data_IF_367566299252
#
_entry.id   IF_367566299252
#
_cell.length_a   1.000
_cell.length_b   1.000
_cell.length_c   1.000
_cell.angle_alpha   90.00
_cell.angle_beta   90.00
_cell.angle_gamma   90.00
#
_symmetry.space_group_name_H-M   'P 1'
#
loop_
_entity.id
_entity.type
_entity.pdbx_description
1 polymer ?
#
# COMPACT_ATOMS: atom_id res chain seq x y z
N UNK A 1 22.39 13.20 20.00
CA UNK A 1 21.89 11.51 20.14
C UNK A 1 21.01 11.19 19.57
N UNK A 2 20.64 10.96 18.61
CA UNK A 2 19.53 11.01 18.26
C UNK A 2 18.89 9.59 18.51
N UNK A 3 17.82 9.21 19.27
CA UNK A 3 16.90 7.69 19.51
C UNK A 3 16.56 7.92 18.76
N UNK A 4 16.44 6.60 17.64
CA UNK A 4 15.53 5.96 16.83
C UNK A 4 14.68 5.49 17.27
N UNK A 5 13.31 5.70 17.14
CA UNK A 5 12.11 4.74 17.60
C UNK A 5 12.03 4.06 16.57
N UNK A 6 11.79 2.79 16.40
CA UNK A 6 11.97 1.69 15.42
C UNK A 6 10.43 1.16 15.99
N UNK A 7 9.06 1.29 15.16
CA UNK A 7 7.97 0.91 15.42
C UNK A 7 7.71 -0.50 14.51
N UNK A 8 7.51 -1.32 14.73
CA UNK A 8 7.26 -2.59 14.22
C UNK A 8 6.12 -3.16 14.77
N UNK A 9 5.20 -3.95 13.89
CA UNK A 9 4.35 -5.04 14.08
C UNK A 9 4.28 -6.26 13.15
N UNK A 10 4.34 -7.54 13.55
CA UNK A 10 3.85 -8.60 12.74
C UNK A 10 2.48 -9.02 13.15
N UNK A 11 2.13 -9.44 12.07
CA UNK A 11 1.00 -10.52 13.27
C UNK A 11 0.29 -11.45 11.86
N UNK A 12 0.23 -12.83 12.22
CA UNK A 12 0.52 -13.89 11.28
C UNK A 12 -0.84 -14.58 11.48
N UNK A 13 -1.47 -14.47 10.71
CA UNK A 13 -3.46 -15.17 10.71
C UNK A 13 -3.41 -16.19 9.90
N UNK A 14 -3.57 -17.40 10.41
CA UNK A 14 -3.92 -18.85 9.76
C UNK A 14 -5.20 -18.77 8.81
N UNK A 15 -5.64 -19.16 7.63
CA UNK A 15 -6.28 -18.56 6.45
C UNK A 15 -7.75 -19.16 7.65
N UNK A 16 -7.77 -20.36 7.51
CA UNK A 16 -8.81 -20.87 8.59
C UNK A 16 -9.62 -20.10 9.81
N UNK A 17 -8.88 -19.64 10.23
CA UNK A 17 -9.21 -18.56 11.21
C UNK A 17 -10.12 -17.01 10.29
N UNK A 18 -10.07 -16.73 9.14
CA UNK A 18 -10.62 -15.91 8.36
C UNK A 18 -11.75 -16.32 7.88
N UNK A 19 -12.96 -16.25 8.38
CA UNK A 19 -14.34 -16.37 7.43
C UNK A 19 -15.21 -15.77 6.45
N UNK A 20 -14.32 -14.82 6.20
CA UNK A 20 -14.30 -13.97 5.15
C UNK A 20 -13.78 -12.78 5.03
N UNK A 21 -13.74 -11.96 3.87
CA UNK A 21 -12.10 -10.98 3.90
C UNK A 21 -13.05 -9.68 2.74
N UNK A 22 -12.85 -8.66 2.86
CA UNK A 22 -13.45 -7.32 1.83
C UNK A 22 -12.29 -6.43 1.40
N UNK A 23 -12.33 -5.82 0.07
CA UNK A 23 -11.43 -4.84 -0.38
C UNK A 23 -12.88 -3.91 -0.40
N UNK A 24 -12.56 -2.88 0.64
CA UNK A 24 -13.67 -2.25 1.24
C UNK A 24 -13.69 -0.62 0.62
N UNK A 25 -13.75 -0.57 -0.51
CA UNK A 25 -13.62 1.53 -1.54
C UNK A 25 -15.10 2.03 -1.10
N UNK A 26 -15.65 2.44 -0.43
CA UNK A 26 -17.13 3.03 -0.68
C UNK A 26 -17.15 3.86 -1.51
N UNK A 27 -16.04 4.75 -2.13
CA UNK A 27 -16.07 6.04 -3.35
C UNK A 27 -15.96 5.14 -4.64
N UNK A 28 -16.29 3.49 -4.94
CA UNK A 28 -15.47 2.85 -6.16
C UNK A 28 -15.70 3.75 -7.35
N UNK A 29 -16.95 4.28 -7.52
CA UNK A 29 -17.47 4.62 -9.19
C UNK A 29 -17.48 6.30 -8.54
N UNK A 30 -16.98 6.84 -7.80
CA UNK A 30 -16.37 8.02 -7.85
C UNK A 30 -14.38 8.45 -7.95
N UNK A 31 -14.12 7.42 -7.43
CA UNK A 31 -12.74 7.42 -7.79
C UNK A 31 -11.97 6.53 -9.06
N UNK A 32 -12.70 5.78 -9.55
CA UNK A 32 -12.57 5.32 -11.05
C UNK A 32 -12.41 6.35 -11.79
N UNK A 33 -11.31 6.21 -12.76
CA UNK A 33 -10.94 7.62 -13.88
C UNK A 33 -10.63 8.95 -13.28
N UNK A 34 -10.28 9.35 -11.92
CA UNK A 34 -9.89 10.31 -11.86
C UNK A 34 -8.55 10.05 -11.36
N UNK A 35 -7.24 11.29 -11.07
CA UNK A 35 -6.44 11.83 -11.11
C UNK A 35 -6.37 11.16 -9.81
N UNK A 36 -6.84 10.44 -9.01
CA UNK A 36 -6.70 10.36 -7.56
C UNK A 36 -6.16 11.67 -6.89
N UNK A 37 -4.83 11.39 -5.35
CA UNK A 37 -3.84 11.95 -5.08
C UNK A 37 -2.33 12.17 -5.96
N UNK A 38 -3.28 13.52 -7.02
CA UNK A 38 -1.79 13.88 -7.50
C UNK A 38 -1.03 14.83 -7.03
N UNK A 39 0.43 14.41 -7.81
CA UNK A 39 1.58 15.26 -7.02
C UNK A 39 1.97 15.46 -8.28
N UNK A 40 1.77 15.54 -9.85
CA UNK A 40 2.18 15.75 -10.60
C UNK A 40 1.93 16.96 -11.68
N UNK A 41 2.23 17.99 -12.43
CA UNK A 41 1.17 18.57 -13.16
C UNK A 41 0.51 18.26 -14.13
N UNK A 42 1.06 17.01 -15.05
CA UNK A 42 0.74 16.64 -16.33
C UNK A 42 -0.71 15.96 -16.21
N UNK A 43 -1.11 15.26 -15.22
CA UNK A 43 -2.32 14.51 -14.68
C UNK A 43 -3.08 15.36 -14.16
N UNK A 44 -2.31 16.92 -13.09
CA UNK A 44 -3.23 17.80 -13.33
C UNK A 44 -4.13 18.59 -13.85
N UNK A 45 -2.97 19.14 -15.03
CA UNK A 45 -3.46 20.18 -15.56
C UNK A 45 -4.89 19.48 -16.63
N UNK A 46 -4.96 18.38 -16.62
CA UNK A 46 -6.14 17.30 -17.39
C UNK A 46 -7.34 17.31 -16.36
N UNK A 47 -7.31 17.50 -15.34
CA UNK A 47 -8.65 17.84 -14.24
C UNK A 47 -9.00 19.20 -14.68
N UNK A 48 -10.89 18.87 -15.06
CA UNK A 48 -11.44 20.25 -15.13
C UNK A 48 -11.70 20.57 -14.37
N UNK A 49 -11.20 20.08 -12.90
CA UNK A 49 -11.05 21.63 -11.66
C UNK A 49 -9.57 22.28 -11.48
N UNK A 50 -8.95 21.77 -12.20
CA UNK A 50 -7.59 22.25 -12.19
C UNK A 50 -7.56 24.14 -12.29
N UNK A 51 -6.77 24.93 -11.93
CA UNK A 51 -6.96 26.05 -11.62
C UNK A 51 -5.57 26.52 -11.74
N UNK A 52 -4.93 26.69 -12.82
CA UNK A 52 -3.21 26.95 -12.64
C UNK A 52 -2.78 28.20 -11.65
N UNK A 53 -3.47 29.29 -11.54
CA UNK A 53 -3.70 30.49 -10.55
C UNK A 53 -3.90 29.89 -9.46
N UNK A 54 -4.56 28.73 -9.04
CA UNK A 54 -4.46 28.47 -6.92
C UNK A 54 -4.34 27.53 -7.06
N UNK A 55 -4.57 26.63 -7.68
CA UNK A 55 -4.05 25.18 -7.20
C UNK A 55 -3.15 24.97 -6.45
N UNK A 56 -2.40 24.01 -5.54
CA UNK A 56 -1.30 23.89 -4.85
C UNK A 56 -0.96 21.65 -5.09
N UNK A 57 -0.07 21.08 -5.45
CA UNK A 57 0.32 19.96 -5.31
C UNK A 57 0.88 19.60 -3.76
N UNK A 58 0.29 18.82 -3.17
CA UNK A 58 -0.80 18.07 -3.90
C UNK A 58 -1.82 17.54 -4.12
N UNK A 59 -2.42 17.57 -5.18
CA UNK A 59 -3.98 17.82 -5.10
C UNK A 59 -4.91 16.62 -5.14
N UNK A 60 -6.15 16.65 -4.71
CA UNK A 60 -7.22 15.87 -4.65
C UNK A 60 -7.91 15.88 -6.10
N UNK A 61 -8.31 15.04 -6.54
CA UNK A 61 -9.14 15.26 -8.28
C UNK A 61 -10.67 14.43 -7.89
N UNK A 62 -10.74 13.73 -6.28
CA UNK A 62 -12.06 13.36 -6.17
C UNK A 62 -12.77 13.90 -4.61
N UNK A 63 -13.75 13.99 -4.68
CA UNK A 63 -14.88 14.48 -3.95
C UNK A 63 -14.47 13.73 -2.01
N UNK A 64 -13.87 14.46 -1.20
CA UNK A 64 -13.36 13.97 -0.09
C UNK A 64 -14.89 13.18 0.81
N UNK A 65 -15.85 13.91 0.35
CA UNK A 65 -17.03 13.15 1.17
C UNK A 65 -17.64 12.16 0.56
N UNK A 66 -17.32 11.93 -0.80
CA UNK A 66 -17.83 10.53 -1.19
C UNK A 66 -16.47 9.43 -1.03
N UNK A 67 -15.35 10.05 -1.35
CA UNK A 67 -14.35 8.80 -1.23
C UNK A 67 -13.94 9.08 0.15
N UNK A 68 -13.81 9.92 1.30
CA UNK A 68 -12.59 9.66 2.01
C UNK A 68 -13.71 9.14 3.16
N UNK A 69 -14.02 8.11 3.70
CA UNK A 69 -14.51 7.60 4.90
C UNK A 69 -13.83 7.50 6.09
N UNK A 70 -14.51 7.36 7.22
CA UNK A 70 -13.83 7.15 8.84
C UNK A 70 -14.11 4.98 8.52
N UNK A 71 -13.27 4.90 9.53
CA UNK A 71 -12.95 3.08 9.26
C UNK A 71 -13.80 2.42 9.49
N UNK A 72 -15.11 3.13 11.08
CA UNK A 72 -16.73 2.58 11.44
C UNK A 72 -17.24 2.38 9.96
N UNK A 73 -17.59 3.29 8.98
CA UNK A 73 -18.12 3.57 7.68
C UNK A 73 -17.93 1.84 6.47
N UNK A 74 -16.51 2.52 6.73
CA UNK A 74 -16.07 0.90 5.87
C UNK A 74 -16.37 -0.53 6.31
N UNK A 75 -16.80 -0.58 7.66
CA UNK A 75 -17.21 -1.48 8.69
C UNK A 75 -18.62 -1.99 8.40
N UNK A 76 -19.56 -0.84 8.27
CA UNK A 76 -21.13 -1.09 7.99
C UNK A 76 -20.77 -1.35 6.84
N UNK A 77 -20.29 -0.69 5.51
CA UNK A 77 -20.75 -0.85 3.81
C UNK A 77 -20.43 -2.37 3.82
N UNK A 78 -19.60 -2.95 5.06
CA UNK A 78 -19.36 -4.69 4.65
C UNK A 78 -20.23 -5.57 5.49
N UNK A 79 -20.95 -4.56 6.42
CA UNK A 79 -22.16 -5.28 7.16
C UNK A 79 -21.57 -5.99 8.46
N UNK A 80 -20.54 -5.32 8.85
CA UNK A 80 -20.32 -5.89 9.95
C UNK A 80 -20.68 -5.09 11.31
N UNK A 81 -20.72 -6.38 12.15
CA UNK A 81 -21.13 -5.43 13.77
C UNK A 81 -20.47 -4.96 14.72
N UNK A 82 -20.02 -3.85 15.27
CA UNK A 82 -19.25 -4.37 16.66
C UNK A 82 -18.77 -5.25 17.58
N UNK A 83 -19.78 -6.23 17.67
CA UNK A 83 -19.23 -7.54 17.93
C UNK A 83 -18.41 -8.53 16.91
N UNK A 84 -18.48 -7.88 16.09
CA UNK A 84 -17.67 -9.11 15.05
C UNK A 84 -16.57 -9.14 15.30
N UNK A 85 -15.81 -10.02 15.21
CA UNK A 85 -14.35 -9.99 15.36
C UNK A 85 -13.47 -9.70 13.69
N UNK A 86 -12.68 -8.85 13.62
CA UNK A 86 -12.19 -8.32 12.95
C UNK A 86 -10.87 -7.92 12.97
N UNK A 87 -9.72 -7.85 11.88
CA UNK A 87 -8.20 -6.80 11.91
C UNK A 87 -8.74 -6.02 10.64
N UNK A 88 -8.26 -5.31 10.49
CA UNK A 88 -8.15 -4.41 8.91
C UNK A 88 -6.84 -3.77 8.97
N UNK A 89 -6.42 -3.16 7.98
CA UNK A 89 -5.45 -2.72 7.48
C UNK A 89 -5.60 -1.19 6.26
N UNK A 90 -4.87 -0.59 6.37
CA UNK A 90 -5.25 0.28 4.53
C UNK A 90 -4.55 -0.20 3.52
N UNK A 91 -5.42 -0.15 2.37
CA UNK A 91 -4.95 -0.33 1.37
C UNK A 91 -5.16 1.16 0.59
N UNK A 92 -5.00 1.98 1.10
CA UNK A 92 -5.21 3.54 0.80
C UNK A 92 -4.39 3.78 -0.86
N UNK A 93 -3.07 3.45 -1.02
CA UNK A 93 -2.84 3.50 -2.39
C UNK A 93 -3.68 3.41 -3.40
N UNK A 94 -4.14 2.45 -3.23
CA UNK A 94 -5.81 2.17 -4.04
C UNK A 94 -6.71 3.60 -4.01
N UNK A 95 -6.71 4.02 -5.31
CA UNK A 95 -7.81 5.29 -5.31
C UNK A 95 -6.95 6.70 -4.98
N UNK A 96 -5.60 6.72 -4.70
CA UNK A 96 -4.54 7.66 -3.91
C UNK A 96 -3.60 7.82 -4.97
N UNK A 97 -2.77 6.86 -5.67
CA UNK A 97 -1.63 6.61 -5.83
C UNK A 97 -1.87 6.15 -7.67
N UNK A 98 -1.15 6.55 -8.97
CA UNK A 98 -0.65 5.47 -10.03
C UNK A 98 -0.09 4.46 -9.99
N UNK A 99 -0.74 3.35 -10.85
CA UNK A 99 0.12 2.04 -10.48
C UNK A 99 -0.50 1.20 -9.47
N UNK A 100 -1.61 1.56 -9.12
CA UNK A 100 -2.12 0.92 -7.91
C UNK A 100 -3.61 0.42 -8.65
N UNK A 101 -4.11 -0.59 -8.58
CA UNK A 101 -5.12 -0.90 -9.20
C UNK A 101 -6.13 -1.78 -7.93
N UNK A 102 -7.51 -1.92 -8.39
CA UNK A 102 -8.34 -2.65 -7.49
C UNK A 102 -9.33 -3.52 -8.91
N UNK A 103 -9.51 -4.29 -8.34
CA UNK A 103 -10.95 -5.29 -9.02
C UNK A 103 -11.88 -5.96 -7.96
N UNK A 104 -13.03 -5.68 -8.08
CA UNK A 104 -14.23 -6.34 -7.50
C UNK A 104 -15.41 -7.09 -8.53
N UNK A 105 -15.55 -8.30 -8.02
CA UNK A 105 -16.66 -8.98 -9.56
C UNK A 105 -17.39 -7.90 -9.66
N UNK A 106 -18.09 -7.64 -8.51
CA UNK A 106 -19.60 -6.71 -8.55
C UNK A 106 -19.43 -5.15 -8.80
N UNK A 107 -18.26 -4.68 -8.87
CA UNK A 107 -17.73 -3.14 -9.67
C UNK A 107 -17.07 -3.12 -10.48
N UNK A 108 -16.59 -4.22 -11.04
CA UNK A 108 -15.30 -3.40 -11.93
C UNK A 108 -13.86 -3.55 -11.57
N UNK A 109 -13.43 -3.28 -12.97
CA UNK A 109 -11.72 -2.51 -12.19
C UNK A 109 -12.11 -0.89 -11.87
N UNK A 110 -11.43 -0.69 -10.80
CA UNK A 110 -10.72 0.54 -9.95
C UNK A 110 -9.96 0.72 -10.69
N UNK A 111 -9.30 1.66 -11.72
CA UNK A 111 -7.78 2.45 -12.20
C UNK A 111 -8.05 3.89 -12.17
N UNK A 112 -6.87 4.87 -11.80
CA UNK A 112 -6.81 6.25 -12.20
C UNK A 112 -6.31 6.62 -13.44
N UNK A 113 -6.90 7.93 -13.61
CA UNK A 113 -6.68 8.01 -15.15
C UNK A 113 -5.13 8.11 -15.33
N UNK A 114 -4.63 7.60 -16.72
CA UNK A 114 -3.40 7.59 -16.75
C UNK A 114 -2.79 6.14 -17.05
N UNK A 115 -3.22 5.31 -15.61
CA UNK A 115 -3.12 3.94 -15.96
C UNK A 115 -3.10 2.97 -16.78
N UNK A 116 -3.88 2.58 -17.91
CA UNK A 116 -4.37 1.93 -18.58
C UNK A 116 -4.15 0.51 -18.76
N UNK A 117 -4.43 0.11 -17.79
CA UNK A 117 -4.76 -1.57 -16.92
C UNK A 117 -4.73 -2.02 -18.02
N UNK A 118 -6.13 -2.08 -18.90
CA UNK A 118 -6.94 -2.63 -20.22
C UNK A 118 -5.60 -2.68 -20.62
N UNK A 119 -4.59 -2.24 -21.28
CA UNK A 119 -3.66 -2.46 -21.46
C UNK A 119 -2.88 -4.43 -21.98
N UNK A 120 -3.39 -4.56 -20.89
CA UNK A 120 -2.40 -6.21 -20.49
C UNK A 120 -1.77 -6.02 -19.82
N UNK A 121 -0.88 -4.96 -18.74
CA UNK A 121 0.07 -5.15 -17.65
C UNK A 121 -0.82 -5.41 -16.70
N UNK A 122 0.98 -6.49 -16.31
CA UNK A 122 0.94 -7.27 -15.00
C UNK A 122 1.24 -6.65 -13.80
N UNK A 123 0.54 -6.88 -12.95
CA UNK A 123 0.18 -6.21 -11.45
C UNK A 123 0.26 -7.46 -10.38
N UNK A 124 1.35 -7.11 -9.43
CA UNK A 124 1.16 -7.88 -8.16
C UNK A 124 -0.12 -8.02 -7.23
N UNK A 125 -1.01 -8.51 -7.09
CA UNK A 125 -2.02 -8.45 -6.29
C UNK A 125 -2.09 -9.45 -5.46
N UNK A 126 -2.78 -8.82 -3.96
CA UNK A 126 -3.62 -9.95 -3.14
C UNK A 126 -4.95 -9.84 -3.88
N UNK A 127 -4.91 -11.60 -4.08
CA UNK A 127 -6.55 -11.79 -4.44
C UNK A 127 -7.19 -12.34 -3.67
N UNK A 128 -8.60 -12.27 -3.53
CA UNK A 128 -9.53 -13.65 -2.78
C UNK A 128 -10.44 -14.12 -4.20
N UNK A 129 -10.19 -15.59 -4.09
CA UNK A 129 -10.85 -16.73 -4.54
C UNK A 129 -12.33 -16.61 -4.71
N UNK A 130 -13.28 -16.76 -5.41
CA UNK A 130 -14.60 -17.29 -5.06
C UNK A 130 -14.93 -18.37 -4.32
N UNK A 131 -14.05 -19.37 -4.06
CA UNK A 131 -13.76 -20.26 -2.73
C UNK A 131 -13.76 -19.28 -1.47
N UNK A 132 -12.95 -18.30 -1.34
CA UNK A 132 -12.74 -17.67 -0.11
C UNK A 132 -11.30 -17.04 -0.03
N UNK A 133 -10.55 -18.43 -0.61
CA UNK A 133 -9.10 -18.48 0.08
C UNK A 133 -8.27 -17.15 -1.19
N UNK A 134 -7.10 -16.38 0.24
CA UNK A 134 -6.59 -15.05 -0.28
C UNK A 134 -5.36 -15.91 -0.81
N UNK A 135 -4.76 -15.11 -1.79
CA UNK A 135 -3.61 -15.40 -2.47
C UNK A 135 -2.98 -14.11 -2.72
N UNK A 136 -1.17 -14.28 -3.26
CA UNK A 136 -0.86 -13.35 -3.78
C UNK A 136 0.17 -13.81 -5.51
N UNK A 137 -0.70 -13.34 -6.58
CA UNK A 137 -0.14 -13.64 -7.51
C UNK A 137 -0.30 -12.23 -9.05
N UNK A 138 0.58 -12.60 -10.16
CA UNK A 138 0.71 -11.49 -10.73
C UNK A 138 -0.89 -11.74 -11.31
N UNK A 139 -1.45 -10.65 -11.65
CA UNK A 139 -3.03 -10.41 -12.34
C UNK A 139 -2.71 -9.45 -13.19
N UNK A 140 -3.46 -9.69 -15.08
CA UNK A 140 -3.55 -8.82 -15.96
C UNK A 140 -4.86 -8.41 -16.06
N UNK A 141 -5.27 -7.28 -16.41
CA UNK A 141 -6.52 -7.10 -16.72
C UNK A 141 -7.19 -6.55 -17.77
N UNK A 142 -7.14 -7.25 -19.20
CA UNK A 142 -7.32 -6.99 -20.57
C UNK A 142 -8.72 -6.97 -20.43
N UNK A 143 -9.55 -5.67 -21.27
CA UNK A 143 -10.66 -5.15 -20.67
C UNK A 143 -11.41 -5.02 -19.74
N UNK A 144 -10.84 -4.95 -18.42
CA UNK A 144 -10.94 -3.99 -17.34
C UNK A 144 -11.68 -6.00 -16.82
N UNK A 145 -11.39 -7.20 -16.98
CA UNK A 145 -11.17 -8.01 -16.30
C UNK A 145 -10.27 -9.04 -16.25
N UNK A 146 -9.94 -9.61 -14.71
CA UNK A 146 -8.87 -10.19 -14.67
C UNK A 146 -8.76 -11.39 -15.37
N UNK A 147 -7.48 -11.64 -16.07
CA UNK A 147 -7.03 -13.17 -16.67
C UNK A 147 -7.22 -14.17 -16.37
N UNK A 148 -7.14 -14.14 -14.59
CA UNK A 148 -8.01 -15.59 -13.55
C UNK A 148 -9.28 -15.26 -13.64
N UNK A 149 -9.59 -16.45 -14.12
CA UNK A 149 -10.98 -16.82 -13.74
C UNK A 149 -11.16 -17.27 -11.83
N UNK A 150 -12.40 -16.99 -11.76
CA UNK A 150 -12.73 -17.24 -10.15
C UNK A 150 -12.11 -16.24 -8.98
N UNK A 151 -12.22 -14.94 -9.58
CA UNK A 151 -12.04 -13.89 -8.58
C UNK A 151 -12.98 -13.22 -8.05
N UNK A 152 -13.29 -13.31 -6.71
CA UNK A 152 -13.65 -12.32 -5.75
C UNK A 152 -13.70 -10.34 -6.03
N UNK A 153 -12.44 -10.53 -5.74
CA UNK A 153 -11.87 -9.05 -5.62
C UNK A 153 -10.30 -9.47 -5.94
N UNK A 154 -9.34 -8.51 -6.29
CA UNK A 154 -8.08 -8.09 -6.24
C UNK A 154 -7.82 -6.65 -5.66
N UNK A 155 -6.52 -6.95 -5.18
CA UNK A 155 -6.02 -5.06 -4.79
C UNK A 155 -4.76 -5.31 -5.24
N UNK A 156 -4.02 -4.39 -6.38
CA UNK A 156 -2.17 -4.35 -6.48
C UNK A 156 -1.69 -3.71 -5.52
N UNK A 157 -0.36 -4.04 -5.24
CA UNK A 157 0.59 -3.32 -4.36
C UNK A 157 2.02 -3.79 -5.38
N UNK A 158 3.22 -2.90 -4.29
CA UNK A 158 4.34 -3.05 -5.09
C UNK A 158 5.01 -4.52 -4.61
N UNK A 159 5.63 -5.53 -5.50
CA UNK A 159 6.61 -6.31 -5.55
C UNK A 159 7.72 -6.57 -4.25
N UNK A 160 7.08 -7.56 -3.23
CA UNK A 160 7.92 -7.08 -2.14
C UNK A 160 9.01 -8.60 -1.76
N UNK A 161 8.51 -9.63 -2.10
CA UNK A 161 8.71 -11.25 -1.87
C UNK A 161 8.37 -11.59 -3.04
N UNK A 162 8.88 -12.54 -3.66
CA UNK A 162 8.44 -13.22 -4.77
C UNK A 162 9.05 -14.31 -4.20
N UNK A 163 8.41 -15.62 -4.60
CA UNK A 163 8.95 -16.97 -4.18
C UNK A 163 9.97 -16.91 -3.13
N UNK A 164 10.09 -16.59 -1.82
CA UNK A 164 11.18 -16.50 -0.80
C UNK A 164 11.93 -16.28 -1.01
N UNK A 165 11.65 -15.26 -2.16
CA UNK A 165 13.15 -14.13 -2.53
C UNK A 165 13.24 -12.63 -2.58
N UNK A 166 13.83 -12.00 -2.19
CA UNK A 166 13.72 -10.73 -1.94
C UNK A 166 13.23 -9.73 -3.58
N UNK A 167 12.37 -9.16 -3.70
CA UNK A 167 12.53 -8.48 -4.76
C UNK A 167 13.10 -7.39 -4.88
N UNK A 168 13.62 -7.18 -5.80
CA UNK A 168 14.79 -5.97 -6.46
C UNK A 168 13.91 -4.71 -6.46
N UNK A 169 14.90 -3.36 -6.80
CA UNK A 169 14.52 -2.24 -7.18
C UNK A 169 13.68 -2.15 -7.88
N UNK A 170 14.39 -3.08 -9.27
CA UNK A 170 13.79 -2.82 -10.40
C UNK A 170 12.57 -3.58 -10.46
N UNK A 171 11.64 -4.15 -10.21
CA UNK A 171 10.42 -4.54 -9.77
C UNK A 171 9.53 -3.25 -8.61
N UNK A 172 10.25 -2.53 -8.05
CA UNK A 172 9.12 -1.86 -7.14
C UNK A 172 9.27 -0.14 -7.83
N UNK A 173 10.28 0.36 -8.06
CA UNK A 173 10.05 1.65 -9.04
C UNK A 173 9.06 1.97 -9.75
N UNK A 174 9.08 0.71 -10.66
CA UNK A 174 8.23 1.50 -11.85
C UNK A 174 6.39 1.17 -11.41
N UNK A 175 6.54 0.80 -10.18
CA UNK A 175 4.83 0.79 -9.55
C UNK A 175 5.00 1.66 -8.33
N UNK A 176 5.62 2.96 -7.96
CA UNK A 176 6.37 3.47 -6.63
C UNK A 176 5.75 4.88 -7.45
N UNK A 177 4.35 5.33 -7.36
CA UNK A 177 4.28 6.84 -7.99
C UNK A 177 4.86 8.03 -6.65
N UNK A 178 5.13 8.01 -6.11
CA UNK A 178 5.21 8.59 -4.76
C UNK A 178 6.58 8.07 -4.43
N UNK A 179 7.52 8.45 -5.47
CA UNK A 179 8.87 8.05 -5.40
C UNK A 179 9.47 8.59 -3.97
N UNK A 180 9.42 9.39 -2.81
CA UNK A 180 9.50 9.72 -1.86
C UNK A 180 10.02 8.42 -1.15
N UNK A 181 9.57 7.43 -1.39
CA UNK A 181 9.27 6.38 -0.56
C UNK A 181 10.81 5.42 -0.64
N UNK A 182 11.06 6.00 -1.95
CA UNK A 182 12.18 5.28 -1.88
C UNK A 182 13.64 5.83 -2.18
N UNK A 183 13.19 7.50 -2.39
CA UNK A 183 15.14 8.68 -2.05
C UNK A 183 14.04 9.53 -1.09
N UNK A 184 15.14 9.84 -0.39
CA UNK A 184 14.86 11.09 -0.06
C UNK A 184 15.20 12.27 -0.38
N UNK A 185 14.10 12.44 -1.38
CA UNK A 185 13.81 13.77 -2.38
C UNK A 185 13.21 14.52 -1.41
N UNK A 186 13.99 16.08 -1.51
CA UNK A 186 13.04 17.02 -1.08
C UNK A 186 11.85 17.19 -0.75
N UNK A 187 11.08 17.97 0.02
CA UNK A 187 9.71 18.03 -0.15
C UNK A 187 9.35 19.22 -0.91
N UNK A 188 8.28 19.30 -1.26
CA UNK A 188 7.71 20.88 -1.99
C UNK A 188 7.48 21.83 -1.70
N UNK A 189 7.82 22.90 -1.77
CA UNK A 189 6.90 24.45 -1.51
C UNK A 189 6.01 24.29 -0.14
N UNK A 190 5.14 23.00 -0.09
CA UNK A 190 4.17 23.49 0.44
C UNK A 190 4.09 22.48 1.77
N UNK A 191 3.44 22.77 2.88
CA UNK A 191 3.81 22.47 4.11
C UNK A 191 3.01 20.62 4.21
N UNK A 192 2.29 20.44 3.19
CA UNK A 192 1.33 19.22 3.26
C UNK A 192 2.10 17.94 3.05
N UNK A 193 3.40 17.67 2.03
CA UNK A 193 4.19 17.13 1.99
C UNK A 193 4.74 16.02 3.15
N UNK A 194 4.38 16.30 4.05
CA UNK A 194 4.54 15.13 5.40
C UNK A 194 6.31 16.90 5.89
N UNK A 195 6.72 16.15 7.35
CA UNK A 195 8.20 17.23 7.62
C UNK A 195 9.09 16.86 7.00
N UNK A 196 9.70 17.71 5.83
CA UNK A 196 10.49 17.24 5.46
C UNK A 196 11.51 18.66 5.52
N UNK A 197 12.67 19.04 5.81
CA UNK A 197 13.32 19.95 6.57
C UNK A 197 13.66 21.14 4.82
N UNK A 198 13.31 20.16 3.97
CA UNK A 198 13.71 20.78 3.01
C UNK A 198 12.63 21.17 2.14
N UNK A 199 11.92 22.57 1.14
CA UNK A 199 11.33 22.92 0.60
C UNK A 199 11.51 23.23 -1.03
N UNK A 200 10.88 22.55 -2.26
CA UNK A 200 11.50 22.81 -3.68
C UNK A 200 10.13 22.18 -4.40
N UNK A 201 10.89 22.30 -5.47
CA UNK A 201 9.79 21.46 -6.58
C UNK A 201 10.36 20.58 -7.05
N UNK A 202 11.48 20.05 -6.23
CA UNK A 202 11.96 18.80 -7.10
C UNK A 202 11.23 17.22 -6.90
N UNK A 203 10.15 17.26 -6.04
CA UNK A 203 9.25 16.16 -6.40
C UNK A 203 7.91 16.12 -7.23
N UNK A 204 7.78 17.64 -7.38
CA UNK A 204 6.75 17.47 -8.41
C UNK A 204 7.47 17.11 -9.88
N UNK A 205 8.59 17.69 -9.79
CA UNK A 205 9.61 17.42 -11.29
C UNK A 205 9.75 15.90 -11.31
N UNK A 206 10.08 15.44 -10.07
CA UNK A 206 9.89 13.52 -10.40
C UNK A 206 9.06 12.97 -10.41
N UNK A 207 8.01 12.85 -10.20
CA UNK A 207 6.86 12.57 -10.13
C UNK A 207 6.06 12.98 -11.86
N UNK A 208 6.43 14.31 -12.63
CA UNK A 208 6.17 14.63 -13.47
C UNK A 208 6.53 13.59 -14.47
N UNK A 209 8.13 13.44 -14.21
CA UNK A 209 9.38 12.00 -15.10
C UNK A 209 8.49 11.36 -14.92
N UNK A 210 8.33 10.66 -14.23
CA UNK A 210 7.44 9.23 -13.75
C UNK A 210 6.49 9.29 -14.37
N UNK A 211 5.67 9.83 -14.97
CA UNK A 211 3.86 9.90 -15.75
C UNK A 211 4.19 10.06 -17.01
N UNK A 212 5.87 10.91 -17.58
CA UNK A 212 5.66 11.36 -19.02
C UNK A 212 6.29 9.75 -18.97
N UNK A 213 7.04 8.92 -18.74
CA UNK A 213 7.36 7.35 -18.90
C UNK A 213 6.92 6.45 -18.48
N UNK A 214 5.70 6.39 -17.90
CA UNK A 214 4.74 5.50 -17.15
C UNK A 214 4.41 4.37 -17.99
N UNK A 215 4.25 4.83 -19.11
CA UNK A 215 3.71 3.64 -20.46
C UNK A 215 4.95 2.66 -21.47
N UNK A 216 6.22 3.24 -20.37
CA UNK A 216 7.39 2.42 -20.71
C UNK A 216 7.25 0.76 -20.53
N UNK A 217 8.14 0.16 -20.53
CA UNK A 217 8.20 -1.09 -20.42
C UNK A 217 8.91 -0.68 -18.37
N UNK A 218 8.80 -1.71 -17.63
CA UNK A 218 9.13 -1.39 -16.16
C UNK A 218 10.93 -1.41 -16.48
N UNK A 219 11.27 -1.66 -17.02
CA UNK A 219 12.97 -1.92 -16.54
C UNK A 219 13.32 -0.68 -17.39
N UNK A 220 12.82 -0.02 -18.36
CA UNK A 220 13.44 1.56 -19.01
C UNK A 220 12.46 2.36 -17.63
N UNK A 221 11.26 2.21 -17.25
CA UNK A 221 11.07 3.28 -16.35
C UNK A 221 12.19 3.23 -15.21
N UNK A 222 12.24 2.04 -15.18
CA UNK A 222 13.40 1.83 -13.51
C UNK A 222 14.64 2.46 -13.89
N UNK A 223 15.47 2.40 -15.26
CA UNK A 223 16.75 3.10 -15.46
C UNK A 223 16.70 4.42 -15.71
N UNK A 224 15.54 4.70 -16.44
CA UNK A 224 15.53 6.36 -16.14
C UNK A 224 15.37 7.06 -14.91
N UNK A 225 14.46 6.26 -14.34
CA UNK A 225 14.47 6.72 -12.85
C UNK A 225 15.58 6.98 -12.03
N UNK A 226 16.34 5.48 -12.16
CA UNK A 226 17.61 5.53 -11.40
C UNK A 226 19.04 6.75 -11.65
N UNK A 227 19.02 6.81 -13.54
CA UNK A 227 19.68 7.62 -13.54
C UNK A 227 19.40 9.30 -13.31
N UNK A 228 18.09 9.49 -13.18
CA UNK A 228 17.64 10.40 -12.66
C UNK A 228 18.01 10.86 -11.47
N UNK A 229 18.09 10.12 -10.46
CA UNK A 229 18.36 9.99 -8.72
C UNK A 229 19.43 10.06 -8.54
N UNK A 230 20.40 9.19 -9.42
CA UNK A 230 22.03 9.25 -9.57
C UNK A 230 23.01 10.76 -9.68
N UNK A 231 21.92 11.67 -10.83
CA UNK A 231 22.06 12.49 -11.41
C UNK A 231 21.94 13.63 -10.33
N UNK A 232 21.12 13.63 -9.57
CA UNK A 232 20.47 14.78 -8.64
C UNK A 232 21.13 14.15 -7.01
N UNK A 233 22.20 13.39 -7.04
CA UNK A 233 22.58 13.11 -6.02
C UNK A 233 21.49 12.35 -4.57
N UNK A 234 20.22 11.59 -5.11
CA UNK A 234 19.52 11.53 -3.83
C UNK A 234 19.84 10.42 -3.14
N UNK A 235 19.97 10.30 -2.09
CA UNK A 235 20.04 9.42 -0.90
C UNK A 235 18.96 8.62 -0.98
N UNK A 236 19.25 7.22 -0.49
CA UNK A 236 18.01 6.27 -0.53
C UNK A 236 17.24 6.55 0.97
N UNK A 237 15.87 6.03 0.74
CA UNK A 237 15.06 6.55 1.67
C UNK A 237 14.65 5.42 2.64
N UNK A 238 15.46 5.13 4.28
CA UNK A 238 15.34 4.15 4.88
C UNK A 238 14.51 4.03 6.17
N UNK A 239 13.71 5.12 6.63
CA UNK A 239 13.11 5.62 7.11
C UNK A 239 11.58 5.61 7.28
N UNK A 240 10.91 5.43 6.00
CA UNK A 240 10.17 5.20 5.94
C UNK A 240 8.97 4.44 6.86
N UNK A 241 7.35 4.63 7.21
CA UNK A 241 6.52 3.58 7.95
C UNK A 241 6.27 2.77 6.60
N UNK A 242 5.66 1.70 6.53
CA UNK A 242 5.02 0.90 5.60
C UNK A 242 4.01 0.13 6.24
N UNK A 243 3.10 -0.78 5.22
CA UNK A 243 2.54 -1.25 5.58
C UNK A 243 2.29 -2.40 4.27
N UNK A 244 2.50 -3.61 4.54
CA UNK A 244 3.04 -4.61 3.77
C UNK A 244 1.60 -6.02 4.25
N UNK A 245 1.20 -6.49 3.24
CA UNK A 245 0.64 -8.24 3.22
C UNK A 245 1.53 -8.95 2.79
N UNK A 246 2.05 -10.29 3.53
CA UNK A 246 2.22 -11.14 2.52
C UNK A 246 1.48 -12.51 3.10
N UNK A 247 1.74 -13.82 2.11
CA UNK A 247 1.49 -14.85 2.39
C UNK A 247 2.61 -16.02 2.50
N UNK A 248 2.45 -16.94 3.00
CA UNK A 248 2.94 -18.22 3.05
C UNK A 248 2.82 -19.29 2.26
N UNK A 249 4.62 -19.82 1.84
CA UNK A 249 4.26 -20.67 0.55
C UNK A 249 3.26 -21.72 1.11
N UNK A 250 2.70 -22.37 1.67
CA UNK A 250 1.40 -23.07 1.66
C UNK A 250 0.07 -23.05 1.65
N UNK A 251 0.59 -21.01 1.76
CA UNK A 251 -1.45 -20.67 1.67
C UNK A 251 -1.88 -20.74 2.57
N UNK A 252 -1.27 -21.05 3.64
CA UNK A 252 -2.13 -21.50 4.86
C UNK A 252 -2.42 -20.07 5.63
N UNK A 253 -1.28 -19.14 5.65
CA UNK A 253 -1.11 -17.75 6.47
C UNK A 253 -0.96 -16.66 6.06
N UNK A 254 -1.84 -15.40 5.98
CA UNK A 254 -1.73 -14.44 6.14
C UNK A 254 -0.65 -13.54 6.82
N UNK A 255 0.34 -12.57 6.27
CA UNK A 255 1.23 -12.31 7.18
C UNK A 255 0.87 -10.54 6.79
N UNK A 256 0.38 -9.75 7.99
CA UNK A 256 0.59 -8.36 8.21
C UNK A 256 1.90 -7.89 9.18
N UNK A 257 2.19 -6.93 8.07
CA UNK A 257 3.40 -6.31 8.68
C UNK A 257 3.51 -4.64 8.61
N UNK A 258 3.81 -4.11 9.85
CA UNK A 258 3.85 -2.52 9.54
C UNK A 258 5.90 -2.34 10.66
N UNK A 259 6.05 -1.68 9.81
CA UNK A 259 7.97 -1.30 9.84
C UNK A 259 7.83 0.01 9.73
N UNK A 260 9.10 0.71 10.34
CA UNK A 260 9.71 2.16 9.28
C UNK A 260 11.07 0.90 9.05
N UNK A 261 11.39 1.80 7.62
CA UNK A 261 12.66 0.62 7.02
C UNK A 261 12.62 1.32 5.69
N UNK A 262 14.07 0.62 4.95
CA UNK A 262 13.93 0.50 3.50
C UNK A 262 12.98 -0.48 3.27
N UNK A 263 12.42 -0.35 1.57
CA UNK A 263 11.74 -1.50 1.05
C UNK A 263 12.63 -2.93 1.31
N UNK A 264 13.87 -2.87 1.32
CA UNK A 264 14.87 -4.05 1.63
C UNK A 264 14.43 -4.44 3.20
N UNK A 265 14.79 -3.64 3.96
CA UNK A 265 13.83 -4.37 5.44
C UNK A 265 13.13 -4.61 5.56
N UNK A 266 12.18 -4.03 5.43
CA UNK A 266 10.79 -4.54 5.24
C UNK A 266 10.71 -5.81 4.50
N UNK A 267 11.12 -6.09 3.61
CA UNK A 267 11.27 -7.45 2.99
C UNK A 267 12.04 -8.75 3.80
N UNK A 268 13.50 -8.11 4.05
CA UNK A 268 13.34 -9.05 4.91
C UNK A 268 12.62 -9.60 6.18
N UNK A 269 12.36 -8.48 6.65
CA UNK A 269 11.24 -8.50 7.68
C UNK A 269 10.30 -9.91 7.02
N UNK A 270 9.07 -9.92 6.09
CA UNK A 270 8.68 -10.38 5.71
C UNK A 270 8.89 -11.54 5.63
N UNK A 271 10.50 -12.01 5.02
CA UNK A 271 10.50 -13.17 4.60
C UNK A 271 10.87 -14.09 6.12
N UNK A 272 11.69 -13.03 6.92
CA UNK A 272 11.61 -13.62 8.60
C UNK A 272 10.32 -14.18 8.60
N UNK A 273 9.48 -13.22 8.31
CA UNK A 273 8.07 -13.55 9.04
C UNK A 273 7.10 -14.96 8.61
N UNK A 274 7.98 -15.10 7.77
CA UNK A 274 7.77 -16.70 6.87
C UNK A 274 6.92 -16.63 5.20
N UNK A 275 6.64 -15.54 4.39
CA UNK A 275 6.05 -14.74 3.90
C UNK A 275 7.09 -15.11 2.60
N UNK A 276 6.13 -16.21 1.61
CA UNK A 276 6.46 -16.47 0.34
C UNK A 276 6.28 -15.52 -0.47
N UNK A 277 5.09 -15.17 -0.59
CA UNK A 277 4.72 -13.85 -1.51
C UNK A 277 4.52 -12.17 -0.76
N UNK A 278 4.63 -11.35 -1.18
CA UNK A 278 4.38 -10.33 -0.48
C UNK A 278 4.20 -8.87 -1.13
N UNK A 279 3.10 -8.02 -1.21
CA UNK A 279 2.76 -6.19 -1.49
C UNK A 279 3.25 -5.69 -0.46
N UNK A 280 3.49 -4.60 -0.76
CA UNK A 280 3.18 -3.11 -0.21
C UNK A 280 2.12 -3.06 -0.51
N UNK A 281 1.15 -2.24 1.15
CA UNK A 281 -0.31 -1.77 0.99
C UNK A 281 -0.07 -0.24 0.83
N UNK A 282 0.38 0.04 1.67
CA UNK A 282 0.34 1.64 2.15
C UNK A 282 1.62 2.02 2.64
N UNK A 283 2.01 3.41 2.56
CA UNK A 283 3.18 4.00 2.96
C UNK A 283 2.65 5.04 4.18
N UNK A 284 3.31 5.42 4.71
CA UNK A 284 3.68 6.72 5.83
C UNK A 284 2.37 6.83 6.01
N UNK A 285 1.51 7.92 6.20
CA UNK A 285 -0.08 8.49 7.09
C UNK A 285 -1.21 7.69 6.83
N UNK A 286 -1.05 7.05 5.83
CA UNK A 286 -1.39 6.05 5.70
C UNK A 286 -1.80 4.96 6.28
N UNK A 287 -0.73 4.34 7.05
CA UNK A 287 -0.18 3.26 7.67
C UNK A 287 -1.31 2.92 8.94
N UNK A 288 -2.15 2.17 9.16
CA UNK A 288 -2.43 1.59 10.38
C UNK A 288 -3.03 0.69 10.43
N UNK A 289 -3.08 -0.21 11.49
CA UNK A 289 -3.46 -1.72 11.68
C UNK A 289 -5.19 -1.49 13.05
N UNK A 290 -6.09 -1.95 12.72
CA UNK A 290 -6.68 -1.89 13.70
C UNK A 290 -7.74 -3.06 13.82
N UNK A 291 -8.26 -3.15 15.13
CA UNK A 291 -8.68 -4.72 15.31
C UNK A 291 -10.00 -4.80 16.02
N UNK A 292 -10.95 -5.47 15.85
CA UNK A 292 -12.40 -5.07 16.45
C UNK A 292 -13.08 -6.27 17.17
N UNK A 293 -14.42 -6.43 17.69
CA UNK A 293 -14.73 -7.65 18.36
C UNK A 293 -14.66 -7.57 19.57
N UNK A 294 -14.63 -6.46 20.05
CA UNK A 294 -14.73 -6.01 21.61
C UNK A 294 -15.79 -4.57 21.68
N UNK A 295 -16.81 -4.94 22.69
CA UNK A 295 -17.85 -3.68 22.71
C UNK A 295 -17.31 -2.48 23.63
N UNK A 296 -16.12 -2.83 24.68
CA UNK A 296 -15.68 -2.03 24.63
C UNK A 296 -14.70 -1.04 24.02
N UNK A 297 -14.35 -1.22 22.93
CA UNK A 297 -13.74 -0.29 22.38
C UNK A 297 -14.22 -0.32 20.82
N UNK A 298 -15.90 0.34 20.49
CA UNK A 298 -16.43 0.51 19.26
C UNK A 298 -15.71 1.87 18.08
N UNK A 299 -15.21 1.58 17.13
CA UNK A 299 -15.89 0.42 16.44
C UNK A 299 -14.43 -0.80 16.61
N UNK A 300 -13.46 -0.10 17.08
CA UNK A 300 -12.18 -1.08 17.51
C UNK A 300 -10.80 -0.47 17.91
N UNK A 301 -10.25 -1.46 18.12
CA UNK A 301 -8.46 -1.00 19.06
C UNK A 301 -7.92 -0.86 18.18
N UNK A 302 -7.27 0.74 17.61
CA UNK A 302 -5.93 0.79 16.82
C UNK A 302 -4.35 -0.01 17.37
N UNK A 303 -4.10 -1.21 16.79
CA UNK A 303 -2.74 -1.66 17.57
C UNK A 303 -1.46 -1.05 16.94
N UNK A 304 -1.23 -0.29 16.02
CA UNK A 304 -0.20 0.30 15.73
C UNK A 304 -0.38 1.30 14.50
N UNK A 305 0.22 2.42 14.28
CA UNK A 305 -0.20 3.38 12.92
C UNK A 305 1.20 4.29 12.88
N UNK A 306 1.11 5.29 11.81
CA UNK A 306 2.14 6.01 11.79
C UNK A 306 1.92 7.08 12.45
N UNK A 307 2.98 8.06 12.48
CA UNK A 307 2.94 8.94 13.89
C UNK A 307 2.20 9.94 13.33
N UNK A 308 1.38 10.00 11.77
CA UNK A 308 0.60 11.23 11.62
C UNK A 308 -0.65 10.61 10.85
N UNK A 309 -0.56 9.60 11.51
CA UNK A 309 -1.69 8.41 10.94
C UNK A 309 -3.27 9.36 10.62
N UNK A 310 -3.62 9.57 9.47
CA UNK A 310 -5.70 9.60 9.24
C UNK A 310 -6.62 9.10 9.00
N UNK A 311 -7.67 8.66 10.31
CA UNK A 311 -8.24 8.17 10.46
C UNK A 311 -9.52 7.89 9.57
N UNK A 312 -9.24 8.55 8.53
CA UNK A 312 -10.29 8.51 6.89
C UNK A 312 -9.69 7.84 6.00
N UNK A 313 -10.05 6.41 5.39
CA UNK A 313 -9.36 6.01 4.49
C UNK A 313 -10.08 6.28 3.00
N UNK A 314 -9.32 5.84 1.89
CA UNK A 314 -10.31 5.39 0.87
C UNK A 314 -10.47 4.34 0.59
N UNK A 315 -9.43 3.34 0.98
CA UNK A 315 -9.77 1.61 0.80
C UNK A 315 -9.46 0.87 1.78
N UNK A 316 -9.75 -0.62 2.03
CA UNK A 316 -9.12 -0.97 3.32
C UNK A 316 -9.36 -2.27 3.32
N UNK A 317 -8.69 -2.97 3.67
CA UNK A 317 -8.38 -4.74 3.45
C UNK A 317 -8.72 -5.38 4.97
N UNK A 318 -10.52 -5.89 4.89
CA UNK A 318 -10.85 -5.86 6.36
C UNK A 318 -10.73 -8.18 6.32
N UNK A 319 -10.31 -8.22 7.26
CA UNK A 319 -10.45 -9.66 7.51
C UNK A 319 -11.30 -9.95 8.41
N UNK A 320 -12.43 -10.72 8.39
CA UNK A 320 -13.45 -11.40 9.55
C UNK A 320 -12.86 -12.53 9.94
N UNK A 321 -12.86 -12.73 11.17
CA UNK A 321 -12.09 -13.38 11.61
C UNK A 321 -13.20 -14.51 13.13
N UNK A 322 -12.93 -16.07 12.73
CA UNK A 322 -14.07 -17.07 13.42
C UNK A 322 -13.91 -16.62 14.83
N UNK A 323 -15.08 -16.87 15.84
CA UNK A 323 -14.72 -16.30 17.34
C UNK A 323 -14.13 -17.24 17.97
N UNK A 324 -14.40 -18.54 17.72
CA UNK A 324 -13.79 -19.53 18.17
C UNK A 324 -11.99 -19.99 18.59
N UNK A 325 -11.56 -19.34 17.40
CA UNK A 325 -10.45 -19.41 17.63
C UNK A 325 -9.38 -18.76 17.72
N UNK A 326 -9.87 -17.47 18.17
CA UNK A 326 -8.90 -16.33 18.45
C UNK A 326 -8.79 -16.44 20.03
N UNK A 327 -8.28 -17.75 20.45
CA UNK A 327 -7.84 -17.26 21.95
C UNK A 327 -6.59 -16.06 21.73
N UNK A 328 -6.42 -15.08 22.94
CA UNK A 328 -5.20 -14.34 23.24
C UNK A 328 -3.47 -14.69 22.96
N UNK A 329 -3.80 -15.67 22.20
CA UNK A 329 -2.19 -15.98 22.10
C UNK A 329 -1.32 -14.89 22.21
N UNK A 330 -0.45 -14.63 22.28
CA UNK A 330 0.71 -13.53 22.38
C UNK A 330 1.53 -13.50 21.25
N UNK A 331 1.00 -14.84 20.62
CA UNK A 331 1.92 -15.17 19.09
C UNK A 331 1.21 -14.49 18.49
N UNK A 332 0.39 -13.84 18.32
CA UNK A 332 -0.51 -13.41 17.27
C UNK A 332 0.24 -11.76 16.76
N UNK A 333 0.32 -11.52 18.21
CA UNK A 333 1.09 -9.88 18.57
C UNK A 333 2.70 -9.97 18.67
N UNK A 334 3.73 -9.94 17.83
CA UNK A 334 4.74 -10.40 17.84
C UNK A 334 5.20 -8.40 17.76
N UNK A 335 5.31 -7.91 18.85
CA UNK A 335 5.63 -6.56 19.16
C UNK A 335 6.92 -6.22 20.15
N UNK A 336 7.83 -6.47 19.14
CA UNK A 336 9.03 -6.57 19.65
C UNK A 336 9.46 -5.40 19.38
N UNK A 337 9.64 -4.13 19.90
CA UNK A 337 10.39 -3.00 20.23
C UNK A 337 12.29 -3.47 20.10
N UNK A 338 12.20 -3.58 18.66
CA UNK A 338 13.62 -3.87 18.63
C UNK A 338 14.61 -2.69 18.91
N UNK A 339 15.25 -2.07 19.83
CA UNK A 339 16.43 -1.47 20.05
C UNK A 339 17.51 -2.20 20.66
N UNK A 340 18.30 -3.01 19.58
CA UNK A 340 19.38 -3.43 19.35
C UNK A 340 19.89 -4.01 18.40
N UNK A 341 20.88 -3.39 17.37
CA UNK A 341 21.42 -4.37 16.94
C UNK A 341 21.16 -5.61 15.76
N UNK A 342 20.83 -4.89 14.48
CA UNK A 342 21.24 -5.98 13.37
C UNK A 342 22.72 -5.18 12.86
N UNK A 343 23.40 -6.10 12.69
CA UNK A 343 24.86 -5.20 12.07
C UNK A 343 24.30 -5.94 10.47
N UNK A 344 24.13 -4.92 9.36
CA UNK A 344 24.19 -5.35 8.10
C UNK A 344 25.67 -5.59 7.69
N UNK A 345 27.01 -6.38 7.80
CA UNK A 345 27.97 -6.96 7.64
C UNK A 345 28.04 -7.61 6.58
N UNK A 346 26.73 -8.54 5.43
CA UNK A 346 27.01 -9.42 5.29
C UNK A 346 26.26 -9.53 3.75
N UNK A 347 25.59 -8.17 3.17
CA UNK A 347 24.77 -8.39 1.70
C UNK A 347 25.41 -7.57 0.58
N UNK A 348 26.85 -6.82 1.12
CA UNK A 348 27.67 -6.02 -0.14
C UNK A 348 28.93 -6.52 -0.46
N UNK A 349 28.63 -7.97 -0.95
CA UNK A 349 29.79 -8.93 -1.62
C UNK A 349 28.97 -9.68 -2.51
N UNK A 350 28.27 -9.75 -3.34
CA UNK A 350 28.30 -10.86 -4.40
C UNK A 350 28.08 -10.23 -5.95
N UNK A 351 28.98 -10.30 -6.49
CA UNK A 351 29.43 -9.82 -8.23
C UNK A 351 28.25 -8.56 -8.98
#
# INVERSE_FOLDING_TARGET
>A
MNIEIGQMMVTKIPQQVISNSWLSVPGWEHLTGTNGLCRDYIRASQDPAFDSATMKLPYRSYEIEKCLFPYEKHLEGVGLSPSDKWILTGARNLGNNLRIVGWDCRKGLLELNGENATSGREYCCLCKSENGKLFIDHVSFPDGIPDSDNLSWAVSGQELVWDGKPSSLDKIIPYTYDLRHIWKIPGGTVSNMGPRPYSGTKIEEMCDRFVSISNLLAGEVTRILLDFARREEYERENDYFHNAIGISEDGDSIIILQQHGSFETVTASLIHAGAYRAIELDQGGSCGVMMGGDSDFSPGRLMIASHYFRPRGLSLLILKLNESEITESSDLLYNKSYLSKISFDNVINSE
#
